data_IF_494760759797
#
_entry.id   IF_494760759797
#
_cell.length_a   1.000
_cell.length_b   1.000
_cell.length_c   1.000
_cell.angle_alpha   90.00
_cell.angle_beta   90.00
_cell.angle_gamma   90.00
#
_symmetry.space_group_name_H-M   'P 1'
#
loop_
_entity.id
_entity.type
_entity.pdbx_description
1 polymer ?
#
# COMPACT_ATOMS: atom_id res chain seq x y z
N UNK A 1 37.00 49.68 -35.83
CA UNK A 1 35.95 48.96 -36.25
C UNK A 1 36.00 47.29 -36.08
N UNK A 2 37.61 46.93 -35.54
CA UNK A 2 37.95 45.83 -35.00
C UNK A 2 37.21 44.44 -34.66
N UNK A 3 37.07 45.17 -32.90
CA UNK A 3 36.98 44.49 -31.86
C UNK A 3 35.39 43.96 -31.61
N UNK A 4 34.71 44.23 -32.48
CA UNK A 4 33.30 43.28 -32.59
C UNK A 4 32.88 41.63 -33.25
N UNK A 5 34.09 41.71 -34.57
CA UNK A 5 34.20 40.17 -35.01
C UNK A 5 34.35 39.45 -33.78
N UNK A 6 35.63 39.41 -32.56
CA UNK A 6 35.92 38.55 -31.90
C UNK A 6 34.84 37.97 -30.86
N UNK A 7 33.81 39.40 -29.94
CA UNK A 7 32.72 38.54 -29.18
C UNK A 7 32.13 38.05 -29.51
N UNK A 8 31.29 38.06 -31.01
CA UNK A 8 30.21 37.06 -31.27
C UNK A 8 31.03 35.68 -32.11
N UNK A 9 32.25 35.30 -32.34
CA UNK A 9 32.96 34.27 -32.24
C UNK A 9 32.95 33.14 -30.80
N UNK A 10 33.06 34.14 -29.87
CA UNK A 10 33.14 33.47 -28.77
C UNK A 10 31.89 33.31 -27.70
N UNK A 11 30.84 33.62 -27.99
CA UNK A 11 29.61 33.43 -27.52
C UNK A 11 28.62 32.07 -28.63
N UNK A 12 29.41 32.15 -29.85
CA UNK A 12 29.22 31.21 -30.64
C UNK A 12 29.72 29.14 -30.37
N UNK A 13 30.85 29.90 -29.72
CA UNK A 13 31.61 28.41 -29.45
C UNK A 13 31.42 28.32 -28.27
N UNK A 14 30.74 28.83 -26.98
CA UNK A 14 30.31 28.95 -26.06
C UNK A 14 29.06 28.18 -25.88
N UNK A 15 28.16 28.51 -26.29
CA UNK A 15 26.41 27.86 -26.89
C UNK A 15 27.03 26.22 -27.65
N UNK A 16 27.56 26.17 -28.50
CA UNK A 16 28.23 24.70 -29.16
C UNK A 16 29.05 23.84 -28.22
N UNK A 17 29.71 24.45 -27.50
CA UNK A 17 30.33 23.57 -26.44
C UNK A 17 29.29 23.09 -25.06
N UNK A 18 28.64 24.08 -25.19
CA UNK A 18 27.46 23.70 -23.92
C UNK A 18 26.29 23.09 -24.17
N UNK A 19 26.23 22.75 -25.65
CA UNK A 19 25.16 21.57 -26.43
C UNK A 19 25.61 20.31 -26.29
N UNK A 20 27.26 20.46 -26.72
CA UNK A 20 27.67 19.17 -26.92
C UNK A 20 28.00 18.22 -25.40
N UNK A 21 28.01 19.37 -23.99
CA UNK A 21 28.04 18.48 -23.18
C UNK A 21 27.10 17.93 -22.75
N UNK A 22 25.56 18.81 -23.06
CA UNK A 22 23.72 17.80 -23.19
C UNK A 22 24.27 16.84 -23.72
N UNK A 23 24.67 16.57 -24.60
CA UNK A 23 24.35 15.11 -25.62
C UNK A 23 25.77 14.37 -24.73
N UNK A 24 26.83 14.67 -24.57
CA UNK A 24 27.06 13.39 -23.71
C UNK A 24 26.85 12.91 -22.27
N UNK A 25 26.08 13.83 -21.37
CA UNK A 25 25.26 12.98 -20.62
C UNK A 25 24.06 12.51 -20.80
N UNK A 26 23.72 12.20 -21.91
CA UNK A 26 22.52 11.42 -22.19
C UNK A 26 22.67 9.98 -23.18
N UNK A 27 23.90 10.09 -22.56
CA UNK A 27 24.77 8.83 -23.63
C UNK A 27 24.25 7.78 -22.68
N UNK A 28 24.20 7.80 -21.42
CA UNK A 28 24.21 6.35 -20.29
C UNK A 28 22.53 6.10 -19.68
N UNK A 29 21.74 6.65 -20.24
CA UNK A 29 20.32 6.69 -19.82
C UNK A 29 19.24 6.15 -21.44
N UNK A 30 18.45 4.90 -20.70
CA UNK A 30 18.37 4.67 -22.01
C UNK A 30 16.22 4.89 -21.64
N UNK A 31 15.37 4.30 -22.07
CA UNK A 31 13.79 3.81 -21.72
C UNK A 31 13.14 2.64 -22.00
N UNK A 32 12.51 2.24 -20.77
CA UNK A 32 11.63 1.20 -20.80
C UNK A 32 10.15 1.82 -21.00
N UNK A 33 9.49 1.05 -22.38
CA UNK A 33 8.34 1.16 -22.70
C UNK A 33 7.41 -0.41 -22.92
N UNK A 34 6.65 0.10 -22.95
CA UNK A 34 5.30 -1.20 -23.60
C UNK A 34 3.82 -0.50 -23.22
N UNK A 35 3.35 -2.19 -23.28
CA UNK A 35 1.79 -2.13 -23.15
C UNK A 35 1.32 -3.39 -22.10
N UNK A 36 0.19 -3.06 -22.07
CA UNK A 36 -0.23 -4.28 -20.77
C UNK A 36 -1.51 -4.09 -21.39
N UNK A 37 -1.54 -5.98 -21.08
CA UNK A 37 -3.08 -6.34 -21.57
C UNK A 37 -3.94 -7.72 -21.13
N UNK A 38 -4.87 -7.65 -20.79
CA UNK A 38 -5.75 -8.87 -20.38
C UNK A 38 -5.22 -9.57 -21.44
N UNK A 39 -4.83 -10.99 -20.67
CA UNK A 39 -4.41 -12.46 -21.09
C UNK A 39 -5.88 -13.12 -21.87
N UNK A 40 -7.21 -12.83 -20.98
CA UNK A 40 -8.41 -13.36 -21.67
C UNK A 40 -8.62 -12.94 -23.14
N UNK A 41 -8.58 -11.75 -23.41
CA UNK A 41 -9.00 -11.21 -24.62
C UNK A 41 -8.22 -10.14 -25.20
N UNK A 42 -6.88 -10.13 -24.98
CA UNK A 42 -6.01 -9.15 -25.16
C UNK A 42 -6.63 -7.59 -24.83
N UNK A 43 -7.46 -7.28 -24.15
CA UNK A 43 -8.13 -5.85 -24.06
C UNK A 43 -6.60 -5.41 -23.18
N UNK A 44 -6.78 -3.77 -24.49
CA UNK A 44 -5.72 -2.99 -23.37
C UNK A 44 -6.28 -2.55 -21.76
N UNK A 45 -5.02 -2.46 -20.71
CA UNK A 45 -5.47 -2.20 -19.10
C UNK A 45 -4.76 -1.28 -19.26
N UNK A 46 -5.85 0.16 -19.10
CA UNK A 46 -5.15 1.35 -18.66
C UNK A 46 -5.36 1.38 -16.88
N UNK A 47 -4.86 2.66 -16.09
CA UNK A 47 -4.26 2.35 -14.47
C UNK A 47 -3.78 1.34 -13.83
N UNK A 48 -2.60 0.70 -14.69
CA UNK A 48 -1.80 -0.49 -14.37
C UNK A 48 -0.56 0.33 -14.04
N UNK A 49 -0.32 0.09 -12.58
CA UNK A 49 1.19 0.68 -12.24
C UNK A 49 2.44 -0.21 -12.74
N UNK A 50 3.08 0.43 -13.00
CA UNK A 50 4.56 0.14 -13.76
C UNK A 50 5.49 0.35 -13.06
N UNK A 51 6.27 -0.30 -11.93
CA UNK A 51 6.91 -0.03 -11.07
C UNK A 51 8.77 -0.43 -11.61
N UNK A 52 9.47 0.26 -11.83
CA UNK A 52 11.17 -0.26 -11.73
C UNK A 52 11.44 -0.24 -10.63
N UNK A 53 11.73 -1.93 -9.82
CA UNK A 53 11.67 -2.11 -8.56
C UNK A 53 12.92 -1.04 -7.36
N UNK A 54 14.11 -1.25 -8.91
CA UNK A 54 15.45 -1.42 -8.41
C UNK A 54 15.64 0.50 -8.35
N UNK A 55 14.90 0.90 -8.87
CA UNK A 55 14.95 2.76 -8.85
C UNK A 55 13.76 3.49 -8.78
N UNK A 56 13.18 2.56 -7.91
CA UNK A 56 11.31 3.00 -7.06
C UNK A 56 10.86 4.05 -7.96
N UNK A 57 10.89 3.91 -9.22
CA UNK A 57 10.08 4.45 -9.93
C UNK A 57 9.24 4.10 -11.01
N UNK A 58 8.03 4.75 -10.87
CA UNK A 58 6.50 4.20 -11.04
C UNK A 58 5.87 4.91 -12.14
N UNK A 59 5.13 4.52 -13.05
CA UNK A 59 4.26 5.17 -14.43
C UNK A 59 2.95 4.29 -14.40
N UNK A 60 2.20 5.37 -14.36
CA UNK A 60 0.49 4.28 -14.85
C UNK A 60 0.69 4.06 -16.26
N UNK A 61 -0.51 3.18 -16.57
CA UNK A 61 -0.41 3.08 -18.16
C UNK A 61 -1.57 3.99 -18.41
N UNK A 62 -1.54 4.46 -19.63
CA UNK A 62 -2.50 5.32 -20.12
C UNK A 62 -4.12 4.80 -20.97
N UNK A 63 -4.77 5.40 -21.62
CA UNK A 63 -6.14 5.14 -21.84
C UNK A 63 -6.09 3.87 -22.80
N UNK A 64 -4.84 3.91 -23.83
CA UNK A 64 -4.30 2.93 -24.50
C UNK A 64 -3.60 1.42 -24.35
N UNK A 65 -3.47 1.73 -22.59
CA UNK A 65 -2.95 0.32 -21.86
C UNK A 65 -1.13 0.44 -22.10
N UNK A 66 -0.80 1.95 -22.76
CA UNK A 66 0.59 1.85 -22.93
C UNK A 66 1.29 2.66 -22.02
N UNK A 67 2.38 2.58 -21.55
CA UNK A 67 3.49 2.66 -20.62
C UNK A 67 5.07 3.60 -21.07
N UNK A 68 5.76 4.65 -20.37
CA UNK A 68 6.83 4.57 -20.98
C UNK A 68 7.69 5.52 -19.39
N UNK A 69 8.83 5.05 -19.40
CA UNK A 69 9.72 5.28 -18.10
C UNK A 69 10.53 5.72 -19.03
N UNK A 70 10.78 7.57 -18.61
CA UNK A 70 12.29 7.70 -19.12
C UNK A 70 13.82 7.94 -18.37
N UNK A 71 14.66 8.02 -19.36
CA UNK A 71 15.51 8.78 -18.23
C UNK A 71 16.42 7.48 -17.44
N UNK A 72 16.16 6.11 -18.20
CA UNK A 72 16.68 4.83 -16.78
C UNK A 72 18.19 4.80 -17.27
N UNK A 73 19.25 4.65 -16.29
CA UNK A 73 20.62 4.35 -16.12
C UNK A 73 20.28 3.12 -16.82
N UNK A 74 21.47 3.20 -17.79
CA UNK A 74 22.19 1.47 -18.27
C UNK A 74 21.93 0.76 -17.67
N UNK A 75 21.41 -0.95 -17.50
CA UNK A 75 21.35 -1.99 -16.29
C UNK A 75 20.66 -3.08 -16.57
N UNK A 76 20.58 -4.09 -15.61
CA UNK A 76 19.64 -5.05 -15.54
C UNK A 76 18.35 -4.66 -14.63
N UNK A 77 16.85 -4.90 -14.64
CA UNK A 77 15.69 -4.00 -13.86
C UNK A 77 14.97 -4.92 -13.65
N UNK A 78 14.22 -4.84 -12.72
CA UNK A 78 12.98 -5.59 -12.28
C UNK A 78 12.25 -4.78 -12.26
N UNK A 79 10.81 -4.82 -13.85
CA UNK A 79 9.78 -3.96 -13.92
C UNK A 79 8.21 -4.93 -12.94
N UNK A 80 7.87 -4.49 -12.65
CA UNK A 80 6.56 -4.88 -12.15
C UNK A 80 5.10 -4.33 -12.66
N UNK A 81 4.57 -4.81 -13.24
CA UNK A 81 3.08 -4.44 -13.43
C UNK A 81 2.30 -5.03 -12.30
N UNK A 82 1.53 -4.01 -11.92
CA UNK A 82 0.75 -4.11 -10.30
C UNK A 82 -0.68 -3.38 -11.28
N UNK A 83 -1.92 -4.09 -10.74
CA UNK A 83 -3.29 -3.67 -11.03
C UNK A 83 -3.83 -4.21 -9.86
N UNK A 84 -5.21 -3.58 -9.32
CA UNK A 84 -6.09 -4.09 -8.19
C UNK A 84 -6.77 -4.92 -8.80
N UNK A 85 -7.25 -6.28 -8.33
CA UNK A 85 -8.12 -7.05 -8.84
C UNK A 85 -6.96 -8.28 -9.59
N UNK A 86 -5.46 -8.19 -9.68
CA UNK A 86 -5.13 -9.04 -10.62
C UNK A 86 -3.61 -9.03 -9.65
N UNK A 87 -2.79 -10.39 -9.88
CA UNK A 87 -1.94 -10.83 -8.96
C UNK A 87 -0.79 -9.73 -10.02
N UNK A 88 0.54 -9.69 -9.54
CA UNK A 88 1.77 -9.18 -10.22
C UNK A 88 2.38 -10.03 -10.95
N UNK A 89 2.46 -8.66 -11.86
CA UNK A 89 3.53 -9.46 -13.16
C UNK A 89 4.87 -8.84 -13.27
N UNK A 90 6.39 -9.87 -13.60
CA UNK A 90 7.11 -9.32 -13.28
C UNK A 90 8.19 -9.79 -14.17
N UNK A 91 8.67 -8.72 -14.81
CA UNK A 91 9.62 -9.15 -16.17
C UNK A 91 11.46 -8.31 -15.74
N UNK A 92 12.53 -9.45 -15.88
CA UNK A 92 13.89 -8.55 -15.92
C UNK A 92 14.00 -7.90 -17.32
N UNK A 93 14.33 -6.21 -17.43
CA UNK A 93 14.61 -5.72 -18.45
C UNK A 93 16.08 -5.79 -18.88
N UNK A 94 16.90 -5.18 -20.08
CA UNK A 94 17.97 -4.68 -20.31
C UNK A 94 18.08 -3.87 -20.57
N UNK A 95 18.33 -2.82 -20.12
CA UNK A 95 18.03 -1.11 -20.59
C UNK A 95 19.68 -0.83 -21.18
N UNK A 96 19.49 -0.82 -22.69
CA UNK A 96 20.74 -0.02 -23.17
C UNK A 96 20.44 1.53 -23.73
N UNK A 97 21.86 2.52 -23.73
CA UNK A 97 21.79 3.62 -23.87
C UNK A 97 21.46 3.75 -25.28
N UNK A 98 20.16 4.57 -25.28
CA UNK A 98 19.97 5.72 -26.03
C UNK A 98 18.72 4.69 -27.12
N UNK A 99 17.97 3.44 -26.71
CA UNK A 99 17.62 2.64 -27.13
C UNK A 99 16.20 2.64 -26.11
N UNK A 100 14.80 2.84 -26.63
CA UNK A 100 14.11 2.66 -25.70
C UNK A 100 14.04 0.19 -26.18
N UNK A 101 13.81 0.31 -24.51
CA UNK A 101 13.66 -1.31 -24.10
C UNK A 101 12.35 -1.66 -24.40
N UNK A 102 11.52 -2.74 -25.07
CA UNK A 102 10.29 -2.95 -24.77
C UNK A 102 10.16 -4.27 -23.66
N UNK A 103 9.00 -3.82 -22.96
CA UNK A 103 8.39 -4.82 -21.81
C UNK A 103 7.14 -4.75 -21.66
N UNK A 104 5.97 -5.42 -22.60
CA UNK A 104 4.93 -5.80 -22.77
C UNK A 104 4.47 -6.96 -21.61
N UNK A 105 3.50 -6.57 -20.99
CA UNK A 105 2.52 -7.13 -19.63
C UNK A 105 1.39 -7.82 -19.92
N UNK A 106 0.83 -8.98 -19.89
CA UNK A 106 -0.42 -10.07 -19.72
C UNK A 106 -0.78 -9.94 -18.63
N UNK A 107 -1.73 -9.15 -17.59
CA UNK A 107 -2.17 -9.79 -16.75
C UNK A 107 -3.43 -10.31 -16.33
N UNK A 108 -3.80 -11.38 -15.67
CA UNK A 108 -4.65 -12.49 -15.82
C UNK A 108 -5.37 -12.57 -14.29
N UNK A 109 -6.87 -12.74 -14.35
CA UNK A 109 -7.65 -12.61 -13.76
C UNK A 109 -7.67 -13.63 -12.61
N UNK A 110 -7.04 -14.00 -11.59
CA UNK A 110 -7.38 -15.35 -10.37
C UNK A 110 -7.26 -14.64 -9.15
N UNK A 111 -8.65 -15.66 -8.59
CA UNK A 111 -8.79 -15.55 -7.17
C UNK A 111 -7.60 -16.10 -6.37
N UNK A 112 -6.55 -16.23 -6.48
CA UNK A 112 -5.59 -16.47 -5.49
C UNK A 112 -4.51 -15.33 -6.33
N UNK A 113 -3.83 -14.44 -5.20
CA UNK A 113 -3.23 -13.06 -5.69
C UNK A 113 -1.68 -13.24 -5.53
N UNK A 114 -1.12 -13.30 -5.83
CA UNK A 114 0.65 -13.33 -5.32
C UNK A 114 0.90 -11.78 -5.53
N UNK A 115 1.32 -11.28 -4.26
CA UNK A 115 1.40 -9.65 -4.47
C UNK A 115 3.11 -10.02 -4.44
N UNK A 116 3.53 -8.57 -4.94
CA UNK A 116 4.90 -8.21 -4.17
C UNK A 116 5.06 -6.87 -3.80
N UNK A 117 5.17 -7.02 -1.99
CA UNK A 117 5.31 -5.74 -1.13
C UNK A 117 6.42 -5.24 -1.30
N UNK A 118 6.54 -3.77 -2.30
CA UNK A 118 7.65 -3.40 -2.06
C UNK A 118 7.71 -2.37 -0.52
N UNK A 119 7.75 -2.86 0.44
CA UNK A 119 8.43 -2.09 1.74
C UNK A 119 9.35 -1.31 1.56
N UNK A 120 9.13 0.20 2.20
CA UNK A 120 10.48 1.34 2.37
C UNK A 120 11.30 0.92 3.33
N UNK A 121 11.90 -0.18 3.28
CA UNK A 121 13.34 -0.42 4.10
C UNK A 121 13.93 -1.07 2.88
N UNK A 122 14.65 0.13 2.06
CA UNK A 122 16.13 -0.27 1.80
C UNK A 122 16.51 -1.30 1.48
N UNK A 123 15.95 -2.49 0.92
CA UNK A 123 16.39 -3.84 0.87
C UNK A 123 15.21 -4.31 0.31
N UNK A 124 15.47 -4.81 -1.38
CA UNK A 124 14.75 -5.37 -1.99
C UNK A 124 14.07 -7.25 -1.58
N UNK A 125 13.51 -7.54 -1.99
CA UNK A 125 12.82 -8.90 -1.70
C UNK A 125 11.36 -9.21 -1.99
N UNK A 126 11.37 -10.26 -3.77
CA UNK A 126 10.05 -10.79 -3.73
C UNK A 126 9.67 -11.74 -2.63
N UNK A 127 7.91 -11.43 -2.39
CA UNK A 127 7.54 -12.85 -1.74
C UNK A 127 8.29 -14.21 -1.68
N UNK A 128 8.75 -14.31 -2.66
CA UNK A 128 9.67 -15.86 -2.95
C UNK A 128 11.20 -15.97 -1.95
N UNK A 129 11.87 -14.65 -1.53
CA UNK A 129 13.03 -14.60 -1.30
C UNK A 129 12.89 -14.25 0.10
N UNK A 130 11.57 -14.38 0.82
CA UNK A 130 11.64 -13.96 2.68
C UNK A 130 11.44 -15.76 2.91
N UNK A 131 12.12 -16.11 3.71
CA UNK A 131 12.55 -17.37 4.22
C UNK A 131 11.23 -17.83 5.40
N UNK A 132 10.24 -16.64 4.98
CA UNK A 132 9.34 -16.49 5.94
C UNK A 132 7.68 -16.55 5.25
N UNK A 133 6.87 -17.69 5.60
CA UNK A 133 5.38 -17.39 5.45
C UNK A 133 4.80 -16.78 5.29
N UNK A 134 4.56 -15.65 4.11
CA UNK A 134 3.95 -14.28 4.14
C UNK A 134 2.16 -14.93 4.11
N UNK A 135 1.09 -14.11 4.66
CA UNK A 135 -0.06 -14.52 4.50
C UNK A 135 -0.74 -13.14 3.81
N UNK A 136 -1.24 -12.75 2.67
CA UNK A 136 -1.87 -11.71 2.24
C UNK A 136 -3.32 -11.82 2.38
N UNK A 137 -4.08 -10.60 2.63
CA UNK A 137 -5.76 -10.82 2.88
C UNK A 137 -6.17 -9.20 2.30
N UNK A 138 -6.68 -9.18 0.98
CA UNK A 138 -6.94 -8.45 0.04
C UNK A 138 -8.30 -7.76 0.40
N UNK A 139 -8.57 -6.65 0.26
CA UNK A 139 -9.70 -5.54 0.31
C UNK A 139 -10.97 -7.05 0.42
N UNK A 140 -11.42 -7.45 -1.23
CA UNK A 140 -12.44 -8.43 -1.32
C UNK A 140 -12.81 -9.23 -0.18
N UNK A 141 -12.19 -9.93 0.77
CA UNK A 141 -11.75 -10.92 1.63
C UNK A 141 -12.36 -9.84 2.89
N UNK A 142 -11.24 -8.98 3.19
CA UNK A 142 -11.75 -7.98 4.18
C UNK A 142 -13.45 -7.31 4.15
N UNK A 143 -13.59 -7.09 3.38
CA UNK A 143 -15.44 -7.00 3.23
C UNK A 143 -16.26 -7.61 3.46
N UNK A 144 -15.66 -9.24 2.83
CA UNK A 144 -16.74 -10.40 2.50
C UNK A 144 -16.80 -10.52 4.56
N UNK A 145 -16.09 -10.43 5.33
CA UNK A 145 -16.33 -11.01 6.32
C UNK A 145 -16.01 -9.79 7.42
N UNK A 146 -16.16 -8.46 7.23
CA UNK A 146 -16.98 -6.88 7.85
C UNK A 146 -16.70 -7.38 9.30
N UNK A 147 -15.17 -7.65 9.77
CA UNK A 147 -14.73 -7.52 11.32
C UNK A 147 -14.43 -5.87 11.84
N UNK A 148 -14.53 -5.84 13.01
CA UNK A 148 -14.51 -4.22 13.53
C UNK A 148 -12.88 -4.56 14.07
N UNK A 149 -12.11 -5.30 14.05
CA UNK A 149 -10.93 -5.37 14.30
C UNK A 149 -9.78 -5.96 13.19
N UNK A 150 -8.63 -5.83 12.83
CA UNK A 150 -7.88 -6.62 12.90
C UNK A 150 -7.40 -7.82 13.41
N UNK A 151 -7.44 -8.17 14.80
CA UNK A 151 -7.40 -8.97 15.30
C UNK A 151 -8.83 -10.11 15.65
N UNK A 152 -9.78 -9.50 14.67
CA UNK A 152 -10.82 -10.73 14.32
C UNK A 152 -10.97 -10.68 13.05
N UNK A 153 -10.26 -10.40 12.20
CA UNK A 153 -10.30 -10.76 10.46
C UNK A 153 -9.25 -11.71 10.81
N UNK A 154 -7.82 -11.63 11.43
CA UNK A 154 -6.44 -12.59 11.61
C UNK A 154 -6.71 -13.67 12.24
N UNK A 155 -7.97 -13.67 12.97
CA UNK A 155 -8.35 -15.35 13.89
C UNK A 155 -8.60 -16.26 12.86
N UNK A 156 -9.16 -16.35 12.01
CA UNK A 156 -9.67 -17.17 10.42
C UNK A 156 -7.99 -17.65 9.92
N UNK A 157 -7.24 -17.08 10.32
CA UNK A 157 -5.28 -17.51 9.66
C UNK A 157 -4.88 -18.72 10.51
N UNK A 158 -4.36 -19.32 9.58
CA UNK A 158 -3.98 -20.36 10.22
C UNK A 158 -2.24 -20.04 10.68
N UNK A 159 -2.46 -20.51 12.38
CA UNK A 159 -1.39 -20.23 12.72
C UNK A 159 -1.53 -18.57 13.75
N UNK A 160 -2.29 -18.22 13.43
CA UNK A 160 -2.93 -17.13 13.99
C UNK A 160 -4.15 -17.12 14.78
N UNK A 161 -4.13 -16.27 15.71
CA UNK A 161 -5.39 -16.31 16.59
C UNK A 161 -5.64 -15.02 17.29
N UNK A 162 -7.22 -14.68 18.09
CA UNK A 162 -7.08 -13.23 18.46
C UNK A 162 -6.78 -13.17 20.23
N UNK A 163 -6.59 -12.29 21.28
CA UNK A 163 -7.04 -12.05 21.52
C UNK A 163 -7.73 -10.87 22.25
N UNK A 164 -9.04 -10.68 22.70
CA UNK A 164 -9.99 -9.84 22.79
C UNK A 164 -10.50 -9.35 24.20
N UNK A 165 -10.64 -7.89 24.10
CA UNK A 165 -11.46 -7.94 25.26
C UNK A 165 -13.17 -6.53 24.89
N UNK A 166 -13.17 -7.48 24.44
CA UNK A 166 -14.92 -7.19 23.86
C UNK A 166 -14.69 -6.86 21.91
N UNK A 167 -15.95 -6.58 21.48
CA UNK A 167 -16.22 -7.15 20.12
C UNK A 167 -15.05 -5.74 19.11
N UNK A 168 -14.84 -3.94 20.20
CA UNK A 168 -13.85 -3.58 19.50
C UNK A 168 -12.68 -3.31 19.73
N UNK A 169 -11.74 -4.25 20.34
CA UNK A 169 -10.37 -4.31 21.19
C UNK A 169 -9.86 -5.67 20.83
N UNK A 170 -9.12 -5.78 19.82
CA UNK A 170 -8.82 -7.35 19.13
C UNK A 170 -7.49 -7.21 18.92
N UNK A 171 -6.43 -8.27 18.93
CA UNK A 171 -5.15 -7.96 19.02
C UNK A 171 -4.92 -9.35 18.62
N UNK A 172 -4.15 -9.42 17.27
CA UNK A 172 -3.50 -10.69 16.75
C UNK A 172 -2.38 -11.70 17.24
N UNK A 173 -3.01 -12.61 17.86
CA UNK A 173 -1.74 -13.71 18.35
C UNK A 173 -0.80 -14.59 17.17
N UNK A 174 0.15 -14.03 17.25
CA UNK A 174 0.78 -15.13 15.93
C UNK A 174 1.42 -16.54 16.86
N UNK A 175 1.07 -17.26 16.51
CA UNK A 175 1.98 -18.59 17.48
C UNK A 175 2.06 -18.71 18.86
N UNK A 176 1.13 -17.74 19.46
CA UNK A 176 0.80 -17.78 21.21
C UNK A 176 1.85 -16.81 21.49
N UNK A 177 2.29 -15.63 20.49
CA UNK A 177 3.10 -14.65 20.86
C UNK A 177 1.93 -13.21 20.37
N UNK A 178 1.94 -12.09 21.23
CA UNK A 178 1.11 -11.42 21.16
C UNK A 178 2.11 -10.24 22.18
N UNK A 179 0.76 -8.83 21.81
CA UNK A 179 1.82 -7.83 22.67
C UNK A 179 2.82 -7.19 22.01
N UNK A 180 3.60 -7.19 22.76
CA UNK A 180 5.47 -6.13 22.03
C UNK A 180 5.96 -7.32 21.59
N UNK A 181 5.44 -8.27 21.15
CA UNK A 181 6.37 -9.06 20.60
C UNK A 181 5.71 -9.93 19.03
N UNK A 182 4.23 -9.12 18.86
CA UNK A 182 3.62 -9.11 17.31
C UNK A 182 4.06 -7.79 16.94
N UNK A 183 4.40 -7.59 16.32
CA UNK A 183 4.54 -6.03 15.64
C UNK A 183 3.47 -5.61 14.68
N UNK A 184 2.51 -4.22 14.99
CA UNK A 184 1.37 -3.76 14.07
C UNK A 184 2.11 -2.92 13.50
N UNK A 185 2.18 -2.48 12.00
CA UNK A 185 2.22 -1.53 11.51
C UNK A 185 1.16 -1.05 10.62
N UNK A 186 1.03 0.32 9.79
CA UNK A 186 0.41 0.70 9.04
C UNK A 186 1.48 1.46 8.05
N UNK A 187 0.85 1.18 6.85
CA UNK A 187 2.04 1.45 5.60
C UNK A 187 3.21 1.29 5.74
N UNK A 188 3.71 0.20 6.75
CA UNK A 188 5.06 -0.11 6.91
C UNK A 188 5.55 0.54 8.20
N UNK A 189 4.53 1.58 8.59
CA UNK A 189 4.94 2.38 10.22
C UNK A 189 4.47 2.28 10.81
N UNK A 190 4.96 2.09 12.31
CA UNK A 190 5.02 1.80 13.95
C UNK A 190 3.09 2.66 13.95
N UNK A 191 2.07 1.94 14.63
CA UNK A 191 1.21 2.36 14.82
C UNK A 191 1.26 3.57 15.99
N UNK A 192 1.90 3.63 16.58
CA UNK A 192 2.58 4.04 18.11
C UNK A 192 0.91 3.38 19.25
N UNK A 193 0.55 2.52 18.70
CA UNK A 193 -0.79 2.03 19.72
C UNK A 193 -0.11 1.79 20.84
N UNK A 194 -1.46 2.15 21.85
CA UNK A 194 -1.22 1.31 23.32
C UNK A 194 -1.40 0.36 23.45
N UNK A 195 -2.55 -0.13 22.68
CA UNK A 195 -2.54 -2.00 22.16
C UNK A 195 -1.31 -2.57 21.93
N UNK A 196 -0.24 -2.11 22.49
CA UNK A 196 1.04 -2.69 22.79
C UNK A 196 1.24 -3.65 23.65
N UNK A 197 0.95 -2.79 25.16
CA UNK A 197 1.10 -2.77 26.43
C UNK A 197 0.01 -2.89 27.05
N UNK A 198 -1.34 -3.16 26.93
CA UNK A 198 -2.69 -4.09 27.43
C UNK A 198 -3.68 -4.21 26.00
N UNK A 199 -4.28 -4.92 26.30
CA UNK A 199 -5.39 -5.62 25.55
C UNK A 199 -6.53 -5.12 25.71
N UNK A 200 -6.72 -4.00 26.59
CA UNK A 200 -8.14 -3.21 26.92
C UNK A 200 -7.97 -1.83 25.64
N UNK A 201 -7.09 -1.91 24.92
CA UNK A 201 -6.59 -1.20 23.86
C UNK A 201 -6.84 -1.36 22.20
N UNK A 202 -7.46 -1.78 21.78
CA UNK A 202 -7.31 -2.25 20.21
C UNK A 202 -6.07 -1.36 19.42
N UNK A 203 -6.01 -2.30 18.22
CA UNK A 203 -5.09 -1.49 16.79
C UNK A 203 -5.96 -0.60 16.37
N UNK A 204 -5.48 1.11 15.94
CA UNK A 204 -6.30 2.31 15.70
C UNK A 204 -5.97 1.79 14.48
N UNK A 205 -6.14 0.63 13.48
CA UNK A 205 -6.95 0.45 12.21
C UNK A 205 -7.91 0.41 12.03
N UNK A 206 -8.43 1.49 10.83
CA UNK A 206 -9.45 0.90 10.72
C UNK A 206 -10.07 -0.18 9.41
N UNK A 207 -10.11 -1.21 9.66
CA UNK A 207 -9.80 -2.45 8.55
C UNK A 207 -10.98 -2.52 6.97
N UNK A 208 -11.87 -1.07 6.83
CA UNK A 208 -12.57 -0.88 6.31
C UNK A 208 -12.07 0.00 5.00
N UNK A 209 -10.94 0.84 5.46
CA UNK A 209 -10.18 1.51 4.79
C UNK A 209 -8.90 0.71 4.10
N UNK A 210 -8.63 -0.38 4.10
CA UNK A 210 -7.26 -1.29 3.83
C UNK A 210 -7.63 -1.73 2.85
N UNK A 211 -6.54 -1.51 1.81
CA UNK A 211 -6.52 -2.56 0.41
C UNK A 211 -5.87 -3.96 0.83
N UNK A 212 -5.17 -3.76 1.92
CA UNK A 212 -4.74 -5.50 2.45
C UNK A 212 -4.24 -5.83 3.62
N UNK A 213 -4.28 -6.53 4.34
CA UNK A 213 -3.18 -6.79 5.33
C UNK A 213 -2.13 -7.98 5.31
N UNK A 214 -1.33 -7.68 5.37
CA UNK A 214 0.31 -8.80 4.75
C UNK A 214 0.62 -9.28 6.41
N UNK A 215 0.37 -10.71 6.57
CA UNK A 215 1.43 -11.22 7.63
C UNK A 215 2.36 -11.94 7.84
N UNK A 216 3.41 -11.94 8.72
CA UNK A 216 4.88 -12.48 8.38
C UNK A 216 4.37 -13.27 9.61
N UNK A 217 4.43 -14.59 9.68
CA UNK A 217 4.37 -15.37 10.63
C UNK A 217 5.95 -16.03 10.87
N UNK A 218 6.61 -15.31 12.59
CA UNK A 218 7.78 -16.16 12.95
C UNK A 218 8.96 -14.49 12.56
N UNK A 219 10.00 -14.98 13.38
CA UNK A 219 10.94 -13.59 13.66
C UNK A 219 11.01 -12.82 12.95
N UNK A 220 10.74 -11.96 12.32
CA UNK A 220 11.36 -10.82 11.32
C UNK A 220 12.49 -9.46 12.12
N UNK A 221 12.70 -9.84 13.22
CA UNK A 221 13.78 -8.97 14.00
C UNK A 221 14.72 -8.37 13.06
N UNK A 222 15.19 -8.69 12.61
CA UNK A 222 16.29 -8.47 11.73
C UNK A 222 15.76 -7.13 10.81
N UNK A 223 14.82 -7.49 9.95
CA UNK A 223 14.17 -6.03 9.70
C UNK A 223 13.50 -5.07 9.63
N UNK A 224 12.58 -5.35 11.17
CA UNK A 224 11.72 -4.88 12.13
C UNK A 224 11.86 -4.55 13.39
N UNK A 225 13.42 -5.20 13.86
CA UNK A 225 13.69 -4.62 15.06
C UNK A 225 12.94 -6.09 16.50
N UNK A 226 13.35 -5.61 17.88
CA UNK A 226 13.16 -6.24 18.96
C UNK A 226 11.58 -7.09 18.98
N UNK A 227 10.77 -6.05 18.47
CA UNK A 227 9.05 -5.91 18.84
C UNK A 227 8.57 -7.20 17.61
N UNK A 228 9.42 -7.64 16.82
CA UNK A 228 8.98 -8.58 15.78
C UNK A 228 8.91 -9.79 15.74
N UNK A 229 9.18 -10.40 17.13
CA UNK A 229 9.54 -12.25 17.64
C UNK A 229 8.71 -13.18 17.07
N UNK A 230 7.17 -12.82 17.00
CA UNK A 230 6.03 -13.76 17.33
C UNK A 230 6.14 -13.13 15.52
N UNK A 231 5.83 -12.47 14.76
CA UNK A 231 5.75 -11.69 13.87
C UNK A 231 5.59 -10.15 13.65
N UNK A 232 4.52 -9.64 12.33
CA UNK A 232 4.22 -8.15 11.64
C UNK A 232 3.32 -8.66 10.87
N UNK A 233 2.56 -7.59 11.26
CA UNK A 233 0.77 -7.42 10.71
C UNK A 233 0.91 -5.75 10.47
N UNK A 234 1.02 -5.66 8.89
CA UNK A 234 0.98 -4.80 8.32
C UNK A 234 -0.23 -4.16 7.36
N UNK A 235 -0.84 -3.58 8.09
CA UNK A 235 -2.18 -2.67 7.10
C UNK A 235 -1.71 -1.61 6.24
N UNK A 236 -2.48 -2.30 5.36
CA UNK A 236 -2.03 -1.53 3.67
C UNK A 236 -2.80 -0.88 3.20
N UNK A 237 -2.80 0.80 3.34
CA UNK A 237 -3.80 1.53 2.60
C UNK A 237 -4.30 1.89 1.36
N UNK A 238 -2.83 1.73 0.44
CA UNK A 238 -3.03 1.16 -1.18
C UNK A 238 -2.60 2.65 -1.84
N UNK A 239 -2.30 3.55 -1.13
CA UNK A 239 -2.00 5.08 -1.54
C UNK A 239 -0.55 5.26 -1.77
N UNK A 240 0.47 4.40 -2.48
CA UNK A 240 1.32 4.19 -2.57
C UNK A 240 2.18 4.69 -3.73
N UNK A 241 1.31 4.83 -4.58
CA UNK A 241 1.72 5.56 -6.11
C UNK A 241 0.58 6.77 -6.69
N UNK A 242 1.38 7.63 -7.05
CA UNK A 242 0.68 8.85 -7.69
C UNK A 242 0.47 8.08 -9.43
N UNK A 243 -0.85 8.01 -9.68
CA UNK A 243 -1.86 8.21 -10.49
C UNK A 243 -2.23 9.04 -11.16
N UNK A 244 -2.70 9.38 -12.62
CA UNK A 244 -3.34 10.12 -13.00
C UNK A 244 -4.87 9.99 -12.77
N UNK A 245 -6.39 10.98 -12.97
CA UNK A 245 -7.19 11.19 -12.87
C UNK A 245 -7.77 10.70 -11.21
N UNK A 246 -8.82 10.55 -11.49
CA UNK A 246 -9.43 10.20 -9.81
C UNK A 246 -10.06 8.81 -10.00
N UNK A 247 -9.17 7.91 -8.51
CA UNK A 247 -9.73 6.69 -7.88
C UNK A 247 -10.95 7.17 -6.55
N UNK A 248 -11.72 6.27 -6.24
CA UNK A 248 -12.06 6.27 -4.81
C UNK A 248 -12.55 5.11 -5.00
N UNK A 249 -13.45 4.77 -3.59
CA UNK A 249 -14.11 3.61 -3.16
C UNK A 249 -15.19 4.08 -1.94
N UNK A 250 -15.91 2.97 -1.92
CA UNK A 250 -17.46 3.28 -1.21
C UNK A 250 -17.23 2.05 -0.59
N UNK A 251 -17.33 1.24 0.67
CA UNK A 251 -17.65 0.15 1.19
C UNK A 251 -18.76 0.18 2.80
N UNK A 252 -19.24 -0.58 2.30
CA UNK A 252 -20.58 -0.56 3.56
C UNK A 252 -20.58 -1.94 3.76
N UNK A 253 -20.38 -2.16 5.31
CA UNK A 253 -20.64 -3.39 5.82
C UNK A 253 -22.41 -3.31 6.77
N UNK A 254 -22.91 -4.60 6.83
CA UNK A 254 -24.11 -5.06 8.00
C UNK A 254 -23.66 -6.40 8.82
N UNK A 255 -23.92 -6.77 9.63
CA UNK A 255 -23.84 -8.20 10.21
C UNK A 255 -25.07 -8.23 11.72
N UNK A 256 -25.87 -9.45 11.26
CA UNK A 256 -26.59 -9.76 11.92
C UNK A 256 -26.11 -10.11 13.36
N UNK A 257 -24.78 -10.36 13.37
CA UNK A 257 -24.73 -11.72 15.51
C UNK A 257 -24.26 -10.54 16.37
N UNK A 258 -23.87 -9.06 16.05
CA UNK A 258 -23.14 -8.36 16.73
C UNK A 258 -24.60 -7.01 16.46
N UNK A 259 -24.95 -6.96 15.81
CA UNK A 259 -25.77 -5.71 15.32
C UNK A 259 -24.94 -4.38 14.53
N UNK A 260 -23.96 -5.13 13.11
CA UNK A 260 -22.92 -4.20 13.19
C UNK A 260 -23.38 -3.49 12.12
N UNK A 261 -22.91 -2.11 11.78
CA UNK A 261 -23.41 -1.41 10.43
C UNK A 261 -21.92 -0.70 10.50
N UNK A 262 -21.29 -0.43 9.14
CA UNK A 262 -20.14 0.51 8.92
C UNK A 262 -20.63 1.04 7.57
N UNK A 263 -19.50 2.36 7.45
CA UNK A 263 -19.60 2.97 6.45
C UNK A 263 -17.63 3.29 5.67
N UNK A 264 -17.05 3.06 4.60
CA UNK A 264 -15.87 4.11 4.26
C UNK A 264 -16.45 3.88 3.33
N UNK A 265 -15.24 5.20 2.70
CA UNK A 265 -15.28 5.76 1.65
C UNK A 265 -13.90 6.82 1.78
N UNK A 266 -13.15 6.66 0.07
CA UNK A 266 -12.29 7.36 -0.11
C UNK A 266 -12.04 7.79 -1.45
N UNK A 267 -11.14 8.81 -1.58
CA UNK A 267 -10.91 9.70 -3.05
C UNK A 267 -9.81 9.82 -3.41
N UNK A 268 -9.15 9.52 -4.31
CA UNK A 268 -8.04 9.95 -4.72
C UNK A 268 -7.57 10.54 -6.35
N UNK A 269 -6.61 12.04 -5.87
CA UNK A 269 -6.90 12.81 -7.19
C UNK A 269 -5.72 13.04 -7.62
N UNK A 270 -5.18 12.41 -8.78
CA UNK A 270 -4.38 12.44 -9.36
C UNK A 270 -3.62 13.65 -10.33
N UNK A 271 -2.66 14.53 -10.16
CA UNK A 271 -2.61 15.75 -11.20
C UNK A 271 -0.76 15.51 -11.84
N UNK A 272 -0.72 15.05 -12.59
CA UNK A 272 0.89 15.43 -13.39
C UNK A 272 1.58 13.84 -12.20
N UNK A 273 2.49 14.67 -12.07
CA UNK A 273 3.84 13.92 -10.33
C UNK A 273 3.04 13.79 -9.29
N UNK A 274 1.69 14.63 -9.08
CA UNK A 274 1.08 14.93 -7.45
C UNK A 274 -0.05 14.05 -7.30
N UNK A 275 -0.41 13.70 -6.61
CA UNK A 275 -1.80 12.79 -5.82
C UNK A 275 -2.21 13.28 -4.71
N UNK A 276 -3.19 13.74 -4.66
CA UNK A 276 -4.03 14.00 -2.92
C UNK A 276 -5.00 13.42 -2.98
N UNK A 277 -4.92 12.71 -1.51
CA UNK A 277 -6.13 11.67 -1.50
C UNK A 277 -6.57 11.74 0.19
N UNK A 278 -7.87 11.39 0.51
CA UNK A 278 -8.64 11.53 1.80
C UNK A 278 -9.68 10.20 1.75
N UNK A 279 -9.71 9.92 3.10
CA UNK A 279 -10.76 8.70 3.42
C UNK A 279 -11.34 9.49 5.02
N UNK A 280 -12.64 8.45 4.98
CA UNK A 280 -13.03 8.32 6.15
C UNK A 280 -14.02 7.36 6.60
N UNK A 281 -13.81 6.96 7.31
CA UNK A 281 -14.96 5.47 8.12
C UNK A 281 -15.30 5.93 9.47
N UNK A 282 -16.89 5.18 9.06
CA UNK A 282 -17.21 5.21 10.60
C UNK A 282 -17.94 3.44 10.52
N UNK A 283 -17.60 2.69 11.93
CA UNK A 283 -18.01 1.46 12.44
C UNK A 283 -18.97 1.56 13.52
N UNK A 284 -20.18 0.70 13.55
CA UNK A 284 -21.05 0.79 14.95
C UNK A 284 -21.00 -0.97 15.54
N UNK A 285 -20.46 -1.36 16.09
CA UNK A 285 -20.98 -2.55 16.67
C UNK A 285 -21.50 -2.57 17.83
N UNK A 286 -22.44 -3.68 18.00
CA UNK A 286 -23.28 -4.00 19.26
C UNK A 286 -23.19 -5.27 19.45
N UNK A 287 -23.65 -5.41 20.92
CA UNK A 287 -23.38 -7.20 21.65
C UNK A 287 -23.31 -8.38 21.31
N UNK A 288 -22.83 -9.19 21.15
CA UNK A 288 -22.07 -10.33 20.67
C UNK A 288 -23.71 -11.53 21.07
N UNK A 289 -24.73 -12.08 19.96
CA UNK A 289 -25.49 -12.57 20.68
C UNK A 289 -25.13 -13.89 21.11
N UNK A 290 -24.66 -14.83 22.27
CA UNK A 290 -24.30 -15.68 22.17
C UNK A 290 -25.61 -16.88 22.72
N UNK A 291 -25.37 -18.34 22.40
CA UNK A 291 -26.26 -19.21 22.91
C UNK A 291 -26.93 -19.53 24.28
N UNK A 292 -25.50 -18.63 25.37
CA UNK A 292 -25.64 -18.84 26.76
C UNK A 292 -26.15 -17.01 27.32
N UNK A 293 -27.10 -16.07 26.42
CA UNK A 293 -27.44 -14.79 27.17
C UNK A 293 -26.42 -13.61 26.05
N UNK A 294 -26.67 -12.72 26.20
CA UNK A 294 -26.46 -11.39 25.94
C UNK A 294 -25.91 -10.85 26.78
N UNK A 295 -24.06 -10.83 25.95
CA UNK A 295 -23.04 -10.42 26.32
C UNK A 295 -22.51 -9.59 25.80
N UNK A 296 -22.63 -7.54 26.31
CA UNK A 296 -21.75 -7.10 25.43
C UNK A 296 -21.57 -5.34 26.03
N UNK A 297 -20.40 -5.06 25.34
CA UNK A 297 -20.51 -3.27 25.44
C UNK A 297 -20.82 -2.95 23.95
N UNK A 298 -21.41 -1.73 23.93
CA UNK A 298 -21.40 -1.56 22.48
C UNK A 298 -19.89 -0.39 22.05
N UNK A 299 -19.26 -0.64 20.71
CA UNK A 299 -18.43 0.05 20.42
C UNK A 299 -18.69 0.96 18.84
N UNK A 300 -18.60 1.88 18.97
CA UNK A 300 -18.51 3.55 18.23
C UNK A 300 -17.35 3.35 17.72
N UNK A 301 -16.68 3.26 16.41
CA UNK A 301 -15.04 3.83 15.54
C UNK A 301 -15.20 4.99 14.39
N UNK A 302 -15.11 6.00 15.36
CA UNK A 302 -15.27 7.24 14.30
C UNK A 302 -13.95 7.41 13.41
N UNK A 303 -13.48 7.58 12.20
CA UNK A 303 -11.84 7.55 11.83
C UNK A 303 -12.22 8.58 10.31
N UNK A 304 -11.78 10.22 11.42
CA UNK A 304 -11.71 11.00 10.20
C UNK A 304 -10.55 11.59 10.76
N UNK A 305 -9.49 12.53 9.47
CA UNK A 305 -8.92 12.24 7.99
C UNK A 305 -8.09 12.57 7.48
N UNK A 306 -7.11 11.61 7.09
CA UNK A 306 -5.84 11.14 7.10
C UNK A 306 -5.08 12.41 5.29
N UNK A 307 -5.30 13.46 5.61
CA UNK A 307 -4.72 14.52 4.43
C UNK A 307 -2.93 14.27 4.25
N UNK A 308 -2.80 13.58 3.16
CA UNK A 308 -1.30 13.57 2.49
C UNK A 308 -1.27 14.04 1.06
N UNK A 309 -0.22 14.51 0.26
CA UNK A 309 0.31 14.82 -0.52
C UNK A 309 1.64 14.45 -0.94
N UNK A 310 1.42 13.71 -1.94
CA UNK A 310 2.86 12.71 -2.80
C UNK A 310 3.20 13.38 -3.92
N UNK A 311 4.09 13.47 -4.20
CA UNK A 311 5.23 13.87 -5.28
C UNK A 311 6.50 12.81 -5.59
N UNK A 312 5.98 12.41 -7.12
CA UNK A 312 6.63 11.48 -7.74
C UNK A 312 6.40 10.21 -7.23
N UNK A 313 7.64 9.04 -7.25
CA UNK A 313 7.48 7.87 -6.76
C UNK A 313 7.47 8.16 -5.15
N UNK A 314 6.60 7.70 -4.07
CA UNK A 314 6.75 7.79 -2.64
C UNK A 314 7.69 8.91 -1.85
N UNK A 315 7.33 10.07 -2.31
CA UNK A 315 7.63 11.33 -1.67
C UNK A 315 6.78 11.69 -1.04
N UNK A 316 5.87 11.76 0.40
CA UNK A 316 5.56 12.31 0.75
C UNK A 316 5.91 13.73 1.03
N UNK A 317 5.28 14.85 0.59
CA UNK A 317 5.60 16.63 0.77
C UNK A 317 4.96 17.33 1.98
N UNK A 318 3.98 16.64 2.36
CA UNK A 318 3.01 16.85 3.16
C UNK A 318 1.87 16.05 3.96
N UNK A 319 2.07 15.51 5.04
CA UNK A 319 1.08 15.00 6.13
C UNK A 319 0.74 15.58 7.22
N UNK A 320 -0.78 16.12 6.80
CA UNK A 320 -0.93 15.84 8.30
C UNK A 320 -1.50 14.71 8.84
N UNK A 321 -0.95 14.15 9.73
CA UNK A 321 -1.95 13.77 10.49
C UNK A 321 -2.70 14.35 11.16
N UNK A 322 -3.80 14.25 10.88
CA UNK A 322 -5.07 15.16 11.83
C UNK A 322 -4.98 14.24 12.92
N UNK A 323 -4.90 14.77 14.10
CA UNK A 323 -4.99 14.09 15.38
C UNK A 323 -6.71 13.59 15.22
N UNK A 324 -7.14 12.91 14.30
CA UNK A 324 -8.39 11.89 14.19
C UNK A 324 -7.61 10.88 15.06
N UNK A 325 -8.14 11.08 16.53
CA UNK A 325 -7.95 9.82 17.25
C UNK A 325 -8.86 8.92 17.07
N UNK A 326 -8.45 7.65 16.79
CA UNK A 326 -9.49 6.37 17.21
C UNK A 326 -10.64 6.29 18.14
N UNK A 327 -11.41 7.25 18.20
CA UNK A 327 -12.35 6.91 19.36
C UNK A 327 -13.11 5.81 19.55
N UNK A 328 -12.80 4.12 20.07
CA UNK A 328 -12.95 3.55 20.34
C UNK A 328 -14.02 3.53 21.67
N UNK A 329 -15.05 4.35 21.62
CA UNK A 329 -16.30 4.77 23.02
C UNK A 329 -16.90 3.38 23.14
N UNK A 330 -15.92 2.32 24.44
CA UNK A 330 -16.76 1.17 25.04
C UNK A 330 -17.96 2.28 25.36
N UNK A 331 -19.34 1.62 25.61
CA UNK A 331 -20.61 1.73 26.58
C UNK A 331 -20.24 0.86 26.68
N UNK A 332 -20.64 0.03 28.24
CA UNK A 332 -21.34 -1.25 28.69
C UNK A 332 -21.87 -0.08 29.41
N UNK A 333 -23.48 -1.42 29.39
CA UNK A 333 -24.55 -1.33 29.97
C UNK A 333 -24.68 -2.61 30.31
N UNK A 334 -24.22 -2.59 32.09
CA UNK A 334 -24.48 -3.85 33.02
C UNK A 334 -25.95 -3.79 33.23
N UNK A 335 -26.86 -5.10 32.30
CA UNK A 335 -27.94 -5.40 32.86
C UNK A 335 -27.64 -6.34 33.74
N UNK A 336 -27.78 -6.19 35.43
CA UNK A 336 -27.97 -6.61 36.53
C UNK A 336 -28.83 -7.65 36.29
N UNK A 337 -28.74 -9.11 35.87
CA UNK A 337 -29.93 -9.60 36.88
C UNK A 337 -29.14 -11.26 36.92
#
# INVERSE_FOLDING_TARGET
MQWRKYITGSFIASLLLCCAASSAAAQNAGSIQGKVSLAENDALLHNVIITVIQLKRSVSTDESGAYQINQVPTGAYTVLAHMEGFPDATQTVTVTPGSPTTADFQLRFSALREQITITATGSEQTVFESFQSVTTLDNLRLAEESHPSIGEVLDKEPGVAKRSFGPGTSRPVIRGFDGDRVLVLQDGVRTGSLGSQSGDHGEPIDVLSLERLEVVKGPATLLYGSNAIGGVVNAVTGHDYAHKGVRGYFTTAAGTTNNQGGVSGGVEIGVGNFMFWGNGSGQRTGSLSSQSGDHGESVDVLQLERLEVLKGPATLLYGSNAIGGVVNAVTGHDYAH
#
